data_IF_729888175416
#
_entry.id   IF_729888175416
#
_cell.length_a   1.000
_cell.length_b   1.000
_cell.length_c   1.000
_cell.angle_alpha   90.00
_cell.angle_beta   90.00
_cell.angle_gamma   90.00
#
_symmetry.space_group_name_H-M   'P 1'
#
loop_
_entity.id
_entity.type
_entity.pdbx_description
1 polymer ?
#
# COMPACT_ATOMS: atom_id res chain seq x y z
N UNK A 1 -2.59 -20.12 -14.75
CA UNK A 1 -3.24 -18.63 -14.06
C UNK A 1 -3.15 -18.23 -14.63
N UNK A 2 -4.58 -17.16 -14.63
CA UNK A 2 -4.35 -16.38 -14.98
C UNK A 2 -3.70 -14.45 -14.21
N UNK A 3 -3.27 -13.48 -15.02
CA UNK A 3 -2.56 -12.66 -14.50
C UNK A 3 -3.72 -12.11 -13.57
N UNK A 4 -3.19 -11.22 -12.56
CA UNK A 4 -3.90 -9.91 -11.71
C UNK A 4 -4.03 -9.27 -12.46
N UNK A 5 -5.43 -8.64 -12.57
CA UNK A 5 -6.03 -7.87 -13.64
C UNK A 5 -6.49 -6.60 -12.42
N UNK A 6 -6.54 -5.10 -13.30
CA UNK A 6 -6.60 -4.05 -12.85
C UNK A 6 -7.80 -4.05 -11.55
N UNK A 7 -9.07 -4.55 -12.50
CA UNK A 7 -10.24 -4.78 -11.67
C UNK A 7 -10.10 -5.31 -10.63
N UNK A 8 -8.93 -5.77 -9.94
CA UNK A 8 -8.86 -6.56 -8.73
C UNK A 8 -7.76 -6.07 -8.03
N UNK A 9 -7.62 -4.78 -8.24
CA UNK A 9 -7.12 -3.98 -7.42
C UNK A 9 -7.63 -3.16 -6.82
N UNK A 10 -7.87 -3.10 -5.80
CA UNK A 10 -8.83 -2.10 -5.11
C UNK A 10 -8.77 -1.22 -3.68
N UNK A 11 -9.04 0.31 -4.10
CA UNK A 11 -8.47 0.80 -3.17
C UNK A 11 -9.88 0.85 -1.71
N UNK A 12 -9.17 0.57 -0.70
CA UNK A 12 -10.17 1.01 0.57
C UNK A 12 -9.50 1.87 1.69
N UNK A 13 -10.16 2.62 2.29
CA UNK A 13 -9.86 3.48 3.22
C UNK A 13 -9.52 2.81 4.55
N UNK A 14 -9.27 3.31 5.37
CA UNK A 14 -9.31 3.30 6.90
C UNK A 14 -10.69 3.33 7.73
N UNK A 15 -11.19 2.44 8.35
CA UNK A 15 -12.36 2.89 8.89
C UNK A 15 -12.14 4.60 9.61
N UNK A 16 -11.03 5.01 10.77
CA UNK A 16 -11.35 6.25 10.99
C UNK A 16 -10.54 7.06 10.28
N UNK A 17 -11.21 8.43 9.78
CA UNK A 17 -10.55 8.72 8.65
C UNK A 17 -10.44 10.50 9.45
N UNK A 18 -10.69 10.66 10.49
CA UNK A 18 -10.49 11.74 11.13
C UNK A 18 -8.97 12.15 10.79
N UNK A 19 -8.54 13.53 11.62
CA UNK A 19 -7.64 14.27 11.32
C UNK A 19 -6.57 14.27 12.47
N UNK A 20 -6.81 13.02 13.72
CA UNK A 20 -6.12 13.28 14.67
C UNK A 20 -5.04 12.16 14.88
N UNK A 21 -4.44 12.33 15.48
CA UNK A 21 -3.18 11.40 15.96
C UNK A 21 -3.75 9.64 15.86
N UNK A 22 -5.08 9.66 16.56
CA UNK A 22 -5.78 8.40 16.48
C UNK A 22 -6.45 7.70 15.10
N UNK A 23 -6.68 8.76 13.49
CA UNK A 23 -6.73 8.51 12.49
C UNK A 23 -5.99 7.07 11.97
N UNK A 24 -6.43 6.17 11.11
CA UNK A 24 -6.52 5.25 10.26
C UNK A 24 -6.20 3.94 11.05
N UNK A 25 -5.41 2.72 11.93
CA UNK A 25 -6.01 1.58 12.17
C UNK A 25 -6.62 0.83 11.21
N UNK A 26 -7.41 0.34 11.68
CA UNK A 26 -8.25 -1.38 10.52
C UNK A 26 -8.31 -0.85 9.05
N UNK A 27 -8.56 -1.36 8.04
CA UNK A 27 -9.07 -1.06 6.80
C UNK A 27 -10.87 -1.28 6.33
N UNK A 28 -11.22 -0.75 5.55
CA UNK A 28 -12.93 -0.33 5.54
C UNK A 28 -13.12 -1.05 4.17
N UNK A 29 -13.32 -2.60 4.83
CA UNK A 29 -13.72 -3.23 3.73
C UNK A 29 -15.18 -3.02 2.77
N UNK A 30 -15.70 -2.48 3.01
CA UNK A 30 -16.76 -2.02 2.84
C UNK A 30 -17.27 -0.72 2.08
N UNK A 31 -16.01 0.18 2.05
CA UNK A 31 -15.73 1.12 1.23
C UNK A 31 -14.81 1.21 0.21
N UNK A 32 -15.19 1.13 -1.08
CA UNK A 32 -14.53 1.35 -2.12
C UNK A 32 -14.39 2.88 -2.64
N UNK A 33 -12.60 3.17 -2.58
CA UNK A 33 -12.57 4.16 -3.28
C UNK A 33 -12.61 4.17 -4.90
N UNK A 34 -12.91 4.76 -5.75
CA UNK A 34 -12.72 4.57 -7.33
C UNK A 34 -11.37 5.17 -7.34
N UNK A 35 -10.17 4.36 -8.45
CA UNK A 35 -9.38 4.83 -8.98
C UNK A 35 -8.87 6.45 -9.05
N UNK A 36 -10.27 6.82 -9.83
CA UNK A 36 -10.72 8.36 -10.44
C UNK A 36 -10.35 8.89 -9.29
N UNK A 37 -11.47 9.15 -8.36
CA UNK A 37 -11.54 9.53 -6.92
C UNK A 37 -10.68 9.85 -5.97
N UNK A 38 -9.71 9.32 -6.04
CA UNK A 38 -8.63 9.49 -4.45
C UNK A 38 -8.88 10.80 -3.82
N UNK A 39 -8.75 11.88 -5.38
CA UNK A 39 -9.21 13.54 -4.80
C UNK A 39 -10.42 13.36 -4.13
N UNK A 40 -11.39 12.34 -4.17
CA UNK A 40 -12.83 12.86 -2.92
C UNK A 40 -12.29 12.48 -1.82
N UNK A 41 -11.05 11.97 -1.66
CA UNK A 41 -10.93 11.18 -0.40
C UNK A 41 -10.19 12.35 1.17
N UNK A 42 -9.85 13.06 -0.12
CA UNK A 42 -9.07 14.65 0.40
C UNK A 42 -10.31 15.21 0.63
N UNK A 43 -10.70 16.00 1.59
CA UNK A 43 -11.45 17.08 1.75
C UNK A 43 -10.83 18.32 1.36
N UNK A 44 -12.07 19.24 1.17
CA UNK A 44 -11.71 20.54 0.12
C UNK A 44 -10.66 21.52 1.58
N UNK A 45 -9.37 21.94 0.99
CA UNK A 45 -8.33 22.94 1.92
C UNK A 45 -9.54 24.26 2.09
N UNK A 46 -9.94 24.85 3.29
CA UNK A 46 -9.95 25.87 3.62
C UNK A 46 -8.95 26.78 3.16
N UNK A 47 -9.71 28.13 3.15
CA UNK A 47 -8.66 29.37 2.94
C UNK A 47 -7.76 29.58 4.61
N UNK A 48 -8.93 29.50 5.21
CA UNK A 48 -8.00 29.58 6.37
C UNK A 48 -6.78 28.87 6.82
N UNK A 49 -6.70 27.17 6.24
CA UNK A 49 -5.75 26.51 5.98
C UNK A 49 -4.87 26.94 5.45
N UNK A 50 -4.90 27.06 4.24
CA UNK A 50 -4.01 27.54 3.31
C UNK A 50 -3.03 28.82 3.79
N UNK A 51 -3.87 30.02 4.09
CA UNK A 51 -3.11 30.92 4.84
C UNK A 51 -2.29 30.39 5.94
N UNK A 52 -2.56 29.56 7.18
CA UNK A 52 -1.59 29.44 8.12
C UNK A 52 -0.90 28.40 7.75
N UNK A 53 -1.28 27.35 6.70
CA UNK A 53 -0.51 26.28 6.48
C UNK A 53 -1.41 24.77 7.10
N UNK A 54 -1.05 23.55 7.05
CA UNK A 54 -2.28 22.36 7.36
C UNK A 54 -1.20 20.96 6.89
N UNK A 55 -1.93 19.95 7.71
CA UNK A 55 -1.19 18.89 7.25
C UNK A 55 -2.44 18.09 7.71
N UNK A 56 -2.68 17.17 6.21
CA UNK A 56 -3.63 16.40 6.09
C UNK A 56 -3.39 14.94 5.09
N UNK A 57 -4.07 13.67 6.53
CA UNK A 57 -3.59 12.66 6.28
C UNK A 57 -4.33 11.63 6.47
N UNK A 58 -4.29 10.44 5.41
CA UNK A 58 -5.25 9.80 4.83
C UNK A 58 -4.93 8.05 5.08
N UNK A 59 -5.43 6.82 5.71
CA UNK A 59 -4.68 5.94 5.46
C UNK A 59 -5.49 5.51 4.33
N UNK A 60 -4.68 4.66 3.24
CA UNK A 60 -5.68 3.85 2.26
C UNK A 60 -5.09 2.23 2.59
N UNK A 61 -5.47 1.10 1.97
CA UNK A 61 -5.07 0.18 1.42
C UNK A 61 -5.24 -0.22 -0.02
N UNK A 62 -3.84 -0.49 -0.70
CA UNK A 62 -4.49 -1.35 -2.14
C UNK A 62 -4.39 -2.68 -2.11
N UNK A 63 -5.87 -3.22 -1.66
CA UNK A 63 -6.20 -5.00 -1.89
C UNK A 63 -6.31 -5.26 -2.71
N UNK A 64 -5.28 -6.91 -2.99
CA UNK A 64 -5.32 -7.68 -4.05
C UNK A 64 -6.89 -8.69 -4.03
N UNK A 65 -7.45 -8.32 -4.53
CA UNK A 65 -8.52 -8.77 -4.40
C UNK A 65 -8.97 -9.72 -5.25
N UNK A 66 -7.90 -10.73 -5.66
CA UNK A 66 -7.66 -11.82 -6.81
C UNK A 66 -8.15 -13.16 -6.22
N UNK A 67 -9.39 -13.87 -6.80
CA UNK A 67 -10.05 -14.81 -6.55
C UNK A 67 -9.34 -16.09 -6.16
N UNK A 68 -8.25 -16.39 -7.34
CA UNK A 68 -7.46 -16.84 -7.24
C UNK A 68 -6.58 -17.37 -6.47
N UNK A 69 -6.52 -16.85 -5.06
CA UNK A 69 -5.41 -16.41 -4.24
C UNK A 69 -3.87 -16.26 -4.89
N UNK A 70 -3.79 -15.85 -5.64
CA UNK A 70 -2.08 -15.77 -6.25
C UNK A 70 -1.21 -14.50 -5.25
N UNK A 71 -0.16 -14.83 -5.31
CA UNK A 71 0.70 -13.48 -4.72
C UNK A 71 0.78 -12.75 -5.57
N UNK A 72 1.02 -11.88 -5.42
CA UNK A 72 1.05 -10.44 -6.20
C UNK A 72 3.24 -9.72 -5.94
N UNK A 73 3.76 -10.31 -6.60
CA UNK A 73 5.34 -10.02 -6.74
C UNK A 73 5.43 -8.66 -6.87
N UNK A 74 6.70 -8.68 -6.05
CA UNK A 74 7.41 -7.29 -6.25
C UNK A 74 6.85 -5.98 -6.18
N UNK A 75 6.15 -6.08 -5.52
CA UNK A 75 4.82 -4.89 -5.50
C UNK A 75 5.49 -3.73 -5.06
N UNK A 76 5.29 -2.09 -5.88
CA UNK A 76 5.37 -0.78 -5.67
C UNK A 76 4.21 0.06 -5.91
N UNK A 77 4.05 1.06 -4.57
CA UNK A 77 3.20 1.92 -4.75
C UNK A 77 3.89 3.65 -5.08
N UNK A 78 3.08 3.98 -5.69
CA UNK A 78 3.83 4.96 -6.30
C UNK A 78 2.69 6.64 -6.39
N UNK A 79 3.11 8.16 -6.98
CA UNK A 79 2.00 8.68 -7.28
C UNK A 79 2.69 8.93 -8.68
N UNK A 80 1.53 8.68 -9.33
CA UNK A 80 1.69 8.92 -10.88
C UNK A 80 1.79 10.23 -11.78
N UNK A 81 1.02 11.00 -11.23
CA UNK A 81 0.50 12.54 -11.37
C UNK A 81 0.76 13.25 -10.19
N UNK A 82 1.87 14.05 -10.26
CA UNK A 82 1.39 15.39 -8.94
C UNK A 82 0.75 16.23 -8.94
N UNK A 83 0.60 16.65 -8.11
CA UNK A 83 -0.32 17.74 -8.21
C UNK A 83 0.41 19.21 -8.46
N UNK A 84 -0.37 19.93 -9.11
CA UNK A 84 0.20 21.15 -9.82
C UNK A 84 0.08 22.34 -8.72
N UNK A 85 -0.29 22.22 -8.01
CA UNK A 85 -0.51 23.75 -6.75
C UNK A 85 0.69 23.53 -5.99
N UNK A 86 0.63 24.33 -5.00
CA UNK A 86 1.94 24.79 -4.19
C UNK A 86 1.67 23.69 -2.85
N UNK A 87 0.50 22.70 -3.03
CA UNK A 87 0.86 21.65 -2.18
C UNK A 87 1.61 20.52 -2.71
N UNK A 88 2.02 19.51 -1.34
CA UNK A 88 2.84 18.53 -1.07
C UNK A 88 2.61 17.36 -1.27
N UNK A 89 1.81 16.61 -2.01
CA UNK A 89 1.51 15.07 -1.84
C UNK A 89 3.22 14.32 -1.54
N UNK A 90 2.49 13.44 -0.85
CA UNK A 90 3.77 12.41 0.04
C UNK A 90 2.68 11.46 0.12
N UNK A 91 3.56 10.42 0.07
CA UNK A 91 3.36 9.14 0.22
C UNK A 91 3.71 8.91 1.52
N UNK A 92 3.97 7.28 2.71
CA UNK A 92 4.32 6.82 3.54
C UNK A 92 3.99 5.18 3.71
N UNK A 93 4.74 4.32 3.91
CA UNK A 93 4.61 3.16 4.07
C UNK A 93 3.53 2.78 5.53
N UNK A 94 2.32 2.12 5.16
CA UNK A 94 1.85 2.51 6.93
C UNK A 94 1.94 0.60 7.09
N UNK A 95 1.29 0.20 7.86
CA UNK A 95 1.05 -0.96 8.20
C UNK A 95 -0.37 -1.29 8.38
N UNK A 96 -0.81 -2.73 8.76
CA UNK A 96 -2.07 -2.97 9.36
C UNK A 96 -2.94 -2.54 10.37
N UNK A 97 -2.05 -1.75 11.49
CA UNK A 97 -2.66 -1.45 12.67
C UNK A 97 -2.31 0.12 12.89
N UNK A 98 -0.83 0.87 12.09
CA UNK A 98 -1.23 2.14 12.90
C UNK A 98 -2.00 2.94 12.96
N UNK A 99 -1.89 3.90 13.70
CA UNK A 99 -2.44 5.56 13.55
C UNK A 99 -1.82 6.52 13.17
N UNK A 100 -2.17 7.39 12.78
CA UNK A 100 -1.07 8.46 12.62
C UNK A 100 -0.18 9.11 13.61
N UNK A 101 -0.23 8.78 15.24
CA UNK A 101 0.79 9.24 15.91
C UNK A 101 2.19 8.03 15.28
N UNK A 102 2.02 7.11 15.27
CA UNK A 102 2.81 5.95 14.64
C UNK A 102 3.73 6.23 13.15
N UNK A 103 2.56 7.13 12.44
CA UNK A 103 3.32 7.35 10.94
C UNK A 103 3.77 8.49 10.88
N UNK A 104 3.51 9.32 11.77
CA UNK A 104 3.53 11.20 11.07
C UNK A 104 5.01 11.26 10.80
N UNK A 105 6.00 10.56 11.76
CA UNK A 105 7.79 10.81 11.19
C UNK A 105 8.20 9.92 10.43
N UNK A 106 7.45 8.90 9.68
CA UNK A 106 7.79 7.70 8.78
C UNK A 106 7.97 8.18 7.69
N UNK A 107 9.20 7.63 6.83
CA UNK A 107 9.57 8.03 5.47
C UNK A 107 8.44 8.48 4.49
N UNK A 108 9.27 9.79 3.55
CA UNK A 108 7.93 10.14 2.45
C UNK A 108 8.45 10.10 1.35
N UNK A 109 7.30 8.84 0.58
CA UNK A 109 7.64 9.43 -0.55
C UNK A 109 7.16 10.18 -1.74
N UNK A 110 7.62 10.79 -2.54
CA UNK A 110 6.39 11.59 -3.22
C UNK A 110 7.39 11.62 -4.93
N UNK A 111 7.44 12.95 -5.21
CA UNK A 111 7.20 13.19 -6.67
C UNK A 111 8.15 14.31 -7.19
N UNK A 112 8.80 14.21 -8.11
CA UNK A 112 9.46 15.42 -8.80
C UNK A 112 9.16 15.21 -10.58
N UNK A 113 9.96 16.14 -11.23
CA UNK A 113 9.89 16.41 -12.89
C UNK A 113 11.43 15.96 -13.37
N UNK A 114 11.18 15.64 -14.87
CA UNK A 114 12.62 15.80 -15.08
C UNK A 114 12.96 16.64 -15.72
N UNK A 115 14.55 17.19 -15.25
CA UNK A 115 15.61 18.61 -15.65
C UNK A 115 15.68 18.38 -17.08
N UNK A 116 16.38 17.53 -17.35
CA UNK A 116 16.94 17.30 -18.80
C UNK A 116 16.60 15.91 -19.60
N UNK A 117 16.37 16.21 -20.46
CA UNK A 117 16.02 15.28 -21.13
C UNK A 117 17.44 14.07 -21.37
N UNK A 118 16.85 12.91 -21.16
CA UNK A 118 17.56 11.34 -20.75
C UNK A 118 17.97 10.84 -22.55
N UNK A 119 18.93 9.83 -22.27
CA UNK A 119 19.38 8.91 -23.89
C UNK A 119 18.90 7.78 -23.23
N UNK A 120 18.63 6.67 -24.22
CA UNK A 120 18.89 4.86 -24.03
C UNK A 120 20.44 5.14 -23.45
N UNK A 121 20.27 4.20 -22.38
CA UNK A 121 21.51 3.67 -21.64
C UNK A 121 21.99 4.81 -19.96
N UNK A 122 21.10 5.83 -20.43
CA UNK A 122 21.30 6.75 -19.40
C UNK A 122 21.64 6.57 -18.12
N UNK A 123 22.30 6.67 -17.05
CA UNK A 123 22.67 6.48 -15.91
C UNK A 123 22.74 7.19 -14.80
N UNK A 124 22.10 8.82 -15.63
CA UNK A 124 22.34 9.80 -14.25
C UNK A 124 20.80 10.42 -14.93
N UNK A 125 20.29 11.07 -14.04
CA UNK A 125 18.88 11.89 -14.14
C UNK A 125 19.42 12.87 -13.09
N UNK A 126 18.81 13.87 -13.86
CA UNK A 126 18.45 15.62 -13.32
C UNK A 126 17.23 15.41 -12.74
N UNK A 127 16.53 16.10 -11.71
CA UNK A 127 15.00 16.16 -11.75
C UNK A 127 15.30 17.26 -10.75
N UNK A 128 14.07 18.31 -11.11
CA UNK A 128 13.51 19.14 -9.96
C UNK A 128 12.39 18.81 -9.14
N UNK A 129 12.74 18.62 -8.19
CA UNK A 129 11.57 18.40 -6.98
C UNK A 129 10.72 19.41 -6.00
N UNK A 130 10.31 19.25 -5.41
CA UNK A 130 9.72 20.14 -4.45
C UNK A 130 10.18 21.05 -3.52
N UNK A 131 11.85 20.23 -3.28
CA UNK A 131 12.69 21.06 -2.09
C UNK A 131 13.30 19.86 -1.61
N UNK A 132 14.45 19.80 -1.09
CA UNK A 132 15.31 18.77 -0.29
C UNK A 132 15.10 18.17 1.25
N UNK A 133 13.78 19.48 1.26
CA UNK A 133 13.40 19.57 3.26
C UNK A 133 12.43 18.27 2.79
N UNK A 134 12.08 17.92 2.15
CA UNK A 134 10.58 16.96 2.01
C UNK A 134 11.52 15.61 2.44
N UNK A 135 12.81 15.43 1.65
CA UNK A 135 13.27 14.28 1.63
C UNK A 135 12.80 13.10 0.85
N UNK A 136 12.34 13.29 0.08
CA UNK A 136 11.21 12.72 -1.54
C UNK A 136 12.10 11.61 -1.84
N UNK A 137 13.46 11.62 -2.07
CA UNK A 137 14.40 11.18 -3.05
C UNK A 137 15.22 10.08 -1.92
N UNK A 138 15.98 9.20 -1.76
CA UNK A 138 17.31 8.57 -0.81
C UNK A 138 17.74 7.52 -1.84
N UNK A 139 18.79 7.38 -1.26
CA UNK A 139 19.97 6.34 -1.75
C UNK A 139 19.06 5.02 -1.67
N UNK A 140 19.37 4.16 -2.02
CA UNK A 140 18.44 2.44 -2.44
C UNK A 140 17.06 2.82 -2.87
N UNK A 141 16.38 4.01 -2.99
CA UNK A 141 14.86 4.03 -3.55
C UNK A 141 14.87 3.79 -4.68
N UNK A 142 13.94 2.78 -5.22
CA UNK A 142 13.36 2.46 -6.55
C UNK A 142 12.22 3.88 -6.13
N UNK A 143 12.71 4.29 -8.12
CA UNK A 143 11.76 5.21 -8.74
C UNK A 143 11.37 4.69 -10.23
N UNK A 144 10.04 5.16 -10.03
CA UNK A 144 9.78 4.98 -11.35
C UNK A 144 9.68 6.87 -12.44
N UNK A 145 9.71 6.03 -13.73
CA UNK A 145 9.64 7.53 -14.52
C UNK A 145 9.09 6.70 -15.61
N UNK A 146 8.25 7.89 -15.84
CA UNK A 146 6.75 7.79 -16.42
C UNK A 146 6.83 9.09 -17.69
N UNK A 147 6.20 8.99 -18.41
CA UNK A 147 5.78 9.89 -19.66
C UNK A 147 4.51 8.91 -20.67
N UNK A 148 3.95 8.21 -20.02
CA UNK A 148 2.28 7.89 -20.31
C UNK A 148 1.78 9.16 -19.35
N UNK A 149 0.30 8.85 -20.53
CA UNK A 149 -1.11 9.76 -19.77
C UNK A 149 -1.32 9.32 -18.70
N UNK A 150 -1.85 7.95 -18.93
CA UNK A 150 -2.28 7.39 -17.47
C UNK A 150 -2.11 6.01 -17.74
N UNK A 151 -2.40 4.96 -16.87
CA UNK A 151 -1.93 3.70 -16.96
C UNK A 151 -2.42 2.88 -18.18
N UNK A 152 -3.47 3.14 -19.30
CA UNK A 152 -3.64 2.45 -20.23
C UNK A 152 -2.80 3.02 -21.47
N UNK A 153 -2.22 4.34 -21.52
CA UNK A 153 -1.51 4.96 -22.33
C UNK A 153 -0.68 3.71 -23.35
N UNK A 154 -0.74 3.49 -24.38
CA UNK A 154 0.19 2.69 -24.88
C UNK A 154 1.25 3.00 -25.93
N UNK A 155 1.19 4.66 -25.42
CA UNK A 155 2.62 5.41 -26.79
C UNK A 155 3.28 6.24 -25.91
N UNK A 156 3.16 6.02 -24.37
CA UNK A 156 4.40 6.27 -23.61
C UNK A 156 5.41 5.37 -23.05
N UNK A 157 6.01 5.62 -22.07
CA UNK A 157 6.96 4.29 -21.73
C UNK A 157 6.80 4.57 -19.53
N UNK A 158 6.92 3.33 -19.61
CA UNK A 158 7.40 3.28 -17.49
C UNK A 158 8.38 2.70 -17.64
N UNK A 159 9.75 2.81 -16.47
CA UNK A 159 9.96 1.95 -16.66
C UNK A 159 10.97 2.54 -15.08
N UNK A 160 10.98 1.31 -14.02
CA UNK A 160 11.90 1.75 -12.62
C UNK A 160 13.26 2.06 -12.62
N UNK A 161 13.84 2.17 -11.84
CA UNK A 161 15.28 2.17 -11.52
C UNK A 161 15.93 2.18 -10.20
N UNK A 162 16.79 2.06 -9.85
CA UNK A 162 16.93 2.64 -8.53
C UNK A 162 17.99 3.45 -8.10
N UNK A 163 17.98 4.14 -7.09
CA UNK A 163 18.82 5.38 -6.83
C UNK A 163 20.45 4.98 -6.18
N UNK A 164 21.37 4.58 -7.07
CA UNK A 164 22.92 4.55 -6.52
C UNK A 164 23.35 5.70 -5.57
N UNK A 165 22.81 6.78 -6.11
CA UNK A 165 23.75 7.99 -5.35
C UNK A 165 22.70 8.76 -5.75
N UNK A 166 22.66 10.33 -4.84
CA UNK A 166 22.31 11.59 -4.69
C UNK A 166 22.84 12.83 -4.53
N UNK A 167 23.01 13.81 -5.35
CA UNK A 167 22.97 15.17 -4.60
C UNK A 167 22.45 16.49 -4.89
N UNK A 168 21.92 16.71 -3.98
CA UNK A 168 21.08 17.90 -3.96
C UNK A 168 21.50 19.49 -4.18
N UNK A 169 21.23 20.13 -5.31
CA UNK A 169 21.37 21.69 -5.16
C UNK A 169 20.40 22.36 -5.30
N UNK A 170 19.57 22.71 -4.14
CA UNK A 170 18.53 23.28 -3.88
C UNK A 170 17.41 22.51 -3.69
N UNK A 171 16.47 22.82 -4.83
CA UNK A 171 15.18 22.06 -5.34
C UNK A 171 15.76 21.20 -6.64
N UNK A 172 17.01 20.60 -6.88
CA UNK A 172 17.19 20.19 -7.91
C UNK A 172 18.09 18.82 -7.30
N UNK A 173 18.25 17.58 -7.39
CA UNK A 173 18.67 16.48 -7.67
C UNK A 173 19.35 15.94 -8.74
N UNK A 174 20.42 15.49 -8.56
CA UNK A 174 21.28 15.05 -9.66
C UNK A 174 21.23 12.95 -9.03
N UNK A 175 20.26 12.32 -9.59
CA UNK A 175 20.45 11.26 -9.33
C UNK A 175 21.43 9.99 -9.98
N UNK A 176 22.38 9.15 -9.53
CA UNK A 176 22.77 8.37 -10.15
C UNK A 176 22.10 7.09 -9.74
N UNK A 177 22.02 6.21 -11.19
CA UNK A 177 20.31 4.83 -10.63
C UNK A 177 21.13 3.68 -11.91
N UNK A 178 20.78 2.90 -11.76
CA UNK A 178 20.22 1.46 -11.80
C UNK A 178 19.08 1.02 -12.41
N UNK A 179 19.19 0.90 -13.54
CA UNK A 179 17.65 0.17 -14.17
C UNK A 179 17.61 -1.14 -13.57
N UNK A 180 16.19 -1.30 -13.25
CA UNK A 180 15.70 -2.70 -12.86
C UNK A 180 15.97 -3.96 -13.64
N UNK A 181 15.59 -3.75 -15.45
CA UNK A 181 15.23 -4.15 -16.61
C UNK A 181 16.75 -4.65 -16.74
N UNK A 182 17.28 -4.03 -17.48
CA UNK A 182 18.59 -4.19 -18.30
C UNK A 182 19.83 -3.17 -17.42
N UNK A 183 21.06 -3.97 -17.43
CA UNK A 183 22.30 -3.70 -17.04
C UNK A 183 23.19 -2.15 -17.63
N UNK A 184 22.80 -1.55 -18.64
CA UNK A 184 23.61 -0.20 -19.24
C UNK A 184 22.70 0.64 -19.08
N UNK A 185 21.78 0.75 -18.23
CA UNK A 185 20.77 2.21 -17.59
C UNK A 185 19.71 2.09 -17.96
N UNK A 186 18.99 3.21 -18.19
CA UNK A 186 17.88 3.37 -18.91
C UNK A 186 17.32 2.40 -20.34
N UNK A 187 15.84 1.78 -20.40
CA UNK A 187 15.73 1.40 -21.44
C UNK A 187 15.32 2.23 -22.48
N UNK A 188 14.69 3.34 -22.36
CA UNK A 188 14.09 4.18 -22.51
C UNK A 188 14.63 5.99 -23.04
N UNK A 189 14.74 6.60 -24.25
CA UNK A 189 14.75 8.29 -24.02
C UNK A 189 13.74 8.78 -23.37
N UNK A 190 14.12 9.45 -22.52
CA UNK A 190 12.97 10.83 -22.12
C UNK A 190 12.96 11.67 -22.41
N UNK A 191 12.20 12.37 -23.12
CA UNK A 191 12.37 14.00 -23.26
C UNK A 191 11.74 14.98 -21.62
N UNK A 192 11.65 15.75 -21.25
CA UNK A 192 11.42 16.52 -20.30
C UNK A 192 9.43 16.66 -20.25
N UNK A 193 8.96 16.59 -21.78
CA UNK A 193 7.85 16.69 -22.03
C UNK A 193 7.31 15.86 -23.09
N UNK A 194 6.53 15.30 -23.22
CA UNK A 194 6.06 14.59 -24.37
C UNK A 194 4.10 15.14 -24.93
N UNK A 195 3.68 15.95 -26.11
CA UNK A 195 2.58 16.16 -26.60
C UNK A 195 2.28 14.74 -27.17
N UNK A 196 0.77 14.34 -26.68
CA UNK A 196 -0.46 13.40 -27.02
C UNK A 196 -1.75 14.45 -27.09
N UNK A 197 -2.25 14.16 -27.87
CA UNK A 197 -3.48 14.84 -28.85
C UNK A 197 -3.70 16.61 -28.24
N UNK A 198 -2.30 17.00 -28.32
CA UNK A 198 -1.96 18.67 -28.28
C UNK A 198 -2.33 19.12 -26.49
N UNK A 199 -1.88 17.86 -25.60
CA UNK A 199 -1.70 17.75 -24.29
C UNK A 199 -0.47 17.64 -23.90
N UNK A 200 0.51 18.43 -23.06
CA UNK A 200 1.55 18.00 -23.12
C UNK A 200 1.76 17.16 -21.88
N UNK A 201 2.50 16.32 -22.43
CA UNK A 201 2.31 15.61 -20.57
C UNK A 201 4.11 15.45 -20.21
N UNK A 202 4.11 15.86 -18.55
CA UNK A 202 5.84 15.53 -18.81
C UNK A 202 6.23 14.58 -18.06
N UNK A 203 7.44 14.32 -18.43
CA UNK A 203 7.88 13.15 -17.72
C UNK A 203 7.94 13.38 -16.01
N UNK A 204 7.75 12.52 -15.49
CA UNK A 204 7.60 12.07 -14.20
C UNK A 204 8.48 11.92 -13.85
N UNK A 205 8.38 11.63 -12.41
CA UNK A 205 9.71 11.12 -11.80
C UNK A 205 8.82 10.78 -9.91
N UNK A 206 8.64 9.60 -9.72
CA UNK A 206 8.24 8.89 -8.42
C UNK A 206 8.91 8.30 -7.82
N UNK A 207 9.15 8.62 -6.51
CA UNK A 207 10.42 7.25 -5.49
C UNK A 207 9.07 6.56 -5.16
N UNK A 208 9.19 5.34 -4.72
CA UNK A 208 8.01 4.00 -4.81
C UNK A 208 8.30 3.62 -3.53
N UNK A 209 7.00 3.14 -2.46
CA UNK A 209 7.38 2.10 -1.94
C UNK A 209 7.32 0.75 -2.20
N UNK A 210 7.96 0.56 -1.45
CA UNK A 210 8.79 -1.71 -1.54
C UNK A 210 7.84 -2.07 -0.73
N UNK A 211 6.94 -2.74 -1.35
CA UNK A 211 6.03 -3.80 -0.60
C UNK A 211 6.54 -5.45 -0.66
N UNK A 212 7.32 -5.46 -1.63
CA UNK A 212 7.70 -7.28 -2.47
C UNK A 212 6.91 -7.76 -2.40
N UNK A 213 6.63 -9.56 -1.92
CA UNK A 213 5.59 -10.40 -2.28
C UNK A 213 4.70 -9.69 -1.26
N UNK A 214 3.22 -9.86 -1.98
CA UNK A 214 2.06 -9.34 -1.22
C UNK A 214 1.08 -10.32 -0.85
N UNK A 215 0.55 -10.93 -0.25
CA UNK A 215 -0.37 -12.25 -0.51
C UNK A 215 -1.04 -11.99 1.59
N UNK A 216 -1.76 -12.92 2.11
CA UNK A 216 -2.47 -12.76 2.85
C UNK A 216 -1.21 -13.37 3.74
N UNK A 217 -1.79 -13.23 5.16
CA UNK A 217 -0.85 -13.88 6.53
C UNK A 217 -1.77 -13.70 7.58
N UNK A 218 -1.03 -14.90 8.38
CA UNK A 218 -1.60 -15.40 9.75
C UNK A 218 -0.23 -15.40 10.38
N UNK A 219 -0.19 -15.10 11.63
CA UNK A 219 1.08 -14.83 12.57
C UNK A 219 0.09 -14.88 13.98
N UNK A 220 1.11 -16.44 15.08
CA UNK A 220 0.46 -16.43 16.42
C UNK A 220 1.33 -15.25 16.91
N UNK A 221 0.43 -14.80 17.70
CA UNK A 221 1.08 -13.17 18.97
C UNK A 221 1.08 -14.07 19.90
N UNK A 222 0.31 -15.00 20.53
CA UNK A 222 0.64 -15.62 21.99
C UNK A 222 -0.35 -16.88 22.08
N UNK A 223 0.39 -17.52 22.86
CA UNK A 223 0.21 -19.11 23.25
C UNK A 223 0.32 -19.60 24.34
N UNK A 224 -0.74 -19.79 25.23
CA UNK A 224 -0.78 -20.34 26.62
C UNK A 224 -1.47 -21.19 26.52
N UNK A 225 -0.55 -22.14 26.79
CA UNK A 225 -0.70 -23.94 26.68
C UNK A 225 0.52 -24.59 27.37
N UNK A 226 0.69 -25.85 27.83
CA UNK A 226 1.53 -26.56 28.56
C UNK A 226 1.87 -27.56 27.24
N UNK A 227 1.03 -28.31 26.51
CA UNK A 227 1.00 -29.25 25.80
C UNK A 227 0.63 -29.17 24.45
N UNK A 228 0.26 -27.94 23.82
CA UNK A 228 -0.43 -27.50 22.87
C UNK A 228 0.65 -27.18 21.88
N UNK A 229 0.23 -27.38 20.64
CA UNK A 229 1.06 -27.05 19.45
C UNK A 229 0.61 -26.55 18.42
N UNK A 230 1.31 -26.17 17.14
CA UNK A 230 0.35 -25.41 15.74
C UNK A 230 1.04 -25.92 15.22
N UNK A 231 0.56 -25.88 13.74
CA UNK A 231 0.90 -26.03 12.77
C UNK A 231 0.91 -24.53 11.59
N UNK A 232 1.36 -23.71 11.65
CA UNK A 232 0.75 -22.66 10.67
C UNK A 232 0.39 -22.53 9.49
N UNK A 233 1.08 -23.58 8.74
CA UNK A 233 1.24 -23.89 7.35
C UNK A 233 -0.34 -24.36 6.77
N UNK A 234 -0.70 -24.90 8.06
CA UNK A 234 -2.97 -25.98 7.99
C UNK A 234 -3.40 -24.24 8.33
N UNK A 235 -3.20 -22.97 8.26
CA UNK A 235 -4.13 -21.84 8.13
C UNK A 235 -4.23 -21.43 6.61
N UNK A 236 -5.30 -20.91 5.88
CA UNK A 236 -5.25 -20.32 4.92
C UNK A 236 -6.35 -19.20 5.10
N UNK A 237 -5.74 -18.22 4.51
CA UNK A 237 -6.67 -17.21 4.32
C UNK A 237 -7.19 -16.48 2.90
N UNK A 238 -8.10 -16.27 2.50
CA UNK A 238 -8.97 -16.08 1.54
C UNK A 238 -8.43 -14.44 0.99
N UNK A 239 -7.62 -14.62 -0.28
CA UNK A 239 -6.83 -12.65 -0.26
C UNK A 239 -8.04 -11.84 -0.56
N UNK A 240 -9.33 -12.81 -1.17
CA UNK A 240 -11.00 -11.62 -1.14
C UNK A 240 -11.22 -11.37 0.23
N UNK A 241 -11.18 -12.41 0.94
CA UNK A 241 -12.34 -12.09 2.50
C UNK A 241 -11.51 -12.16 3.51
N UNK A 242 -9.83 -12.18 3.56
CA UNK A 242 -9.34 -12.19 4.22
C UNK A 242 -9.93 -10.74 5.48
N UNK A 243 -9.73 -10.53 6.23
CA UNK A 243 -9.59 -9.51 7.29
C UNK A 243 -8.55 -9.65 8.34
N UNK A 244 -8.50 -8.50 8.37
CA UNK A 244 -7.04 -7.69 9.72
C UNK A 244 -7.93 -7.91 10.71
N UNK A 245 -7.25 -8.96 11.79
CA UNK A 245 -8.01 -9.03 13.25
C UNK A 245 -7.18 -9.80 14.10
N UNK A 246 -6.99 -9.74 15.28
CA UNK A 246 -6.64 -10.33 15.99
C UNK A 246 -7.47 -11.71 16.76
N UNK A 247 -7.60 -13.06 16.64
CA UNK A 247 -8.28 -14.19 16.81
C UNK A 247 -7.73 -14.66 18.15
N UNK A 248 -8.92 -14.58 19.04
CA UNK A 248 -8.44 -15.46 20.69
C UNK A 248 -9.43 -16.89 20.62
N UNK A 249 -8.68 -17.61 20.74
CA UNK A 249 -9.15 -19.16 20.75
C UNK A 249 -9.11 -19.08 22.10
N UNK A 250 -9.73 -20.24 22.71
CA UNK A 250 -10.26 -20.22 24.45
C UNK A 250 -10.53 -21.61 24.16
N UNK A 251 -9.73 -23.01 24.77
CA UNK A 251 -10.49 -23.95 24.66
C UNK A 251 -11.46 -24.26 25.90
N UNK A 252 -12.51 -24.82 25.56
CA UNK A 252 -13.77 -25.61 27.00
C UNK A 252 -12.74 -26.50 27.11
N UNK A 253 -12.71 -27.38 26.37
CA UNK A 253 -12.23 -29.19 26.48
C UNK A 253 -11.21 -29.70 25.81
N UNK A 254 -10.50 -30.47 25.57
CA UNK A 254 -9.72 -31.08 24.73
C UNK A 254 -9.84 -31.07 23.21
N UNK A 255 -10.84 -30.53 22.78
CA UNK A 255 -11.84 -30.61 21.56
C UNK A 255 -12.49 -29.55 20.82
N UNK A 256 -12.82 -28.67 22.11
CA UNK A 256 -13.75 -27.71 21.67
C UNK A 256 -13.32 -26.33 22.32
N UNK A 257 -13.54 -25.53 21.69
CA UNK A 257 -13.16 -24.08 21.67
C UNK A 257 -13.74 -22.82 21.57
N UNK A 258 -13.92 -21.78 22.29
CA UNK A 258 -14.39 -20.42 22.46
C UNK A 258 -13.86 -19.82 20.92
N UNK A 259 -14.43 -18.54 20.30
CA UNK A 259 -13.61 -17.57 19.40
C UNK A 259 -13.74 -16.18 20.00
N UNK A 260 -13.14 -15.42 19.75
CA UNK A 260 -13.36 -14.04 20.06
C UNK A 260 -12.43 -13.44 19.53
N UNK A 261 -12.58 -11.92 18.45
CA UNK A 261 -12.03 -10.96 17.85
C UNK A 261 -11.72 -9.73 18.59
N UNK A 262 -10.59 -8.95 18.60
CA UNK A 262 -10.73 -7.45 18.79
C UNK A 262 -11.30 -6.75 18.25
N UNK A 263 -11.98 -7.08 17.07
CA UNK A 263 -13.59 -6.92 16.40
C UNK A 263 -14.93 -6.98 16.88
N UNK A 264 -15.12 -6.34 17.08
CA UNK A 264 -16.81 -6.95 18.19
C UNK A 264 -17.81 -7.23 17.00
N UNK A 265 -17.28 -8.21 16.32
CA UNK A 265 -17.96 -9.34 15.72
C UNK A 265 -18.14 -10.45 16.10
N UNK A 266 -19.64 -11.32 16.33
CA UNK A 266 -19.33 -12.26 17.11
C UNK A 266 -19.47 -13.80 16.16
N UNK A 267 -18.38 -14.54 16.76
CA UNK A 267 -18.13 -15.50 16.04
C UNK A 267 -18.41 -17.12 16.44
N UNK A 268 -18.48 -18.44 15.63
CA UNK A 268 -19.30 -19.98 16.11
C UNK A 268 -17.80 -20.25 16.97
N UNK A 269 -18.25 -20.81 17.58
CA UNK A 269 -17.48 -21.99 18.30
C UNK A 269 -16.67 -22.82 17.58
N UNK A 270 -15.56 -23.62 17.81
CA UNK A 270 -15.01 -24.40 16.99
C UNK A 270 -14.62 -25.76 17.50
N UNK A 271 -14.56 -26.53 16.99
CA UNK A 271 -13.33 -28.13 17.32
C UNK A 271 -12.28 -28.10 16.61
N UNK A 272 -11.71 -28.77 17.25
CA UNK A 272 -9.99 -28.94 16.78
C UNK A 272 -9.90 -30.25 15.46
N UNK A 273 -10.97 -31.09 15.61
CA UNK A 273 -11.27 -32.25 14.87
C UNK A 273 -12.02 -31.67 13.44
N UNK A 274 -11.95 -31.04 13.22
CA UNK A 274 -13.14 -30.43 11.86
C UNK A 274 -12.48 -28.84 11.66
N UNK A 275 -12.78 -28.20 10.22
CA UNK A 275 -12.60 -26.92 9.79
C UNK A 275 -13.21 -26.45 10.25
N UNK A 276 -12.20 -24.89 10.60
CA UNK A 276 -12.82 -23.63 11.38
C UNK A 276 -12.86 -22.92 10.44
N UNK A 277 -14.00 -22.11 9.95
CA UNK A 277 -13.78 -21.78 8.71
C UNK A 277 -15.06 -20.35 9.12
N UNK A 278 -14.71 -19.34 9.52
CA UNK A 278 -15.69 -18.04 10.10
C UNK A 278 -15.81 -17.44 8.61
N UNK A 279 -17.77 -17.10 8.76
CA UNK A 279 -18.01 -16.44 7.26
C UNK A 279 -17.58 -15.26 6.86
N UNK A 280 -17.03 -14.27 5.83
CA UNK A 280 -17.34 -12.82 5.60
C UNK A 280 -18.31 -12.79 4.55
N UNK A 281 -19.68 -12.07 5.48
CA UNK A 281 -20.47 -11.92 4.30
C UNK A 281 -20.47 -10.68 3.14
N UNK A 282 -19.77 -9.83 3.57
CA UNK A 282 -19.15 -9.15 2.24
C UNK A 282 -19.03 -9.82 0.83
N UNK A 283 -18.10 -11.08 1.32
CA UNK A 283 -17.83 -11.55 -0.34
C UNK A 283 -18.77 -13.17 -0.42
N UNK A 284 -19.30 -13.60 0.13
CA UNK A 284 -19.94 -14.40 0.54
C UNK A 284 -19.27 -15.95 0.90
N UNK A 285 -17.82 -15.95 1.54
CA UNK A 285 -17.06 -17.17 1.57
C UNK A 285 -16.60 -16.96 3.22
N UNK A 286 -15.55 -18.12 3.20
CA UNK A 286 -14.96 -17.83 4.15
C UNK A 286 -13.39 -17.04 4.27
N UNK A 287 -13.52 -16.12 5.63
CA UNK A 287 -11.90 -15.22 5.10
C UNK A 287 -10.80 -15.93 5.84
N UNK A 288 -11.09 -17.00 6.62
CA UNK A 288 -9.73 -18.09 7.36
C UNK A 288 -10.31 -19.54 6.93
N UNK A 289 -9.47 -20.60 6.79
CA UNK A 289 -9.99 -21.42 6.95
C UNK A 289 -8.66 -22.29 7.84
N UNK A 290 -8.87 -22.71 9.13
CA UNK A 290 -8.30 -23.22 9.99
C UNK A 290 -8.39 -24.99 10.24
N UNK A 291 -7.33 -26.19 9.25
CA UNK A 291 -7.44 -27.35 9.03
C UNK A 291 -7.28 -27.77 10.49
N UNK A 292 -7.79 -29.04 10.79
CA UNK A 292 -7.67 -30.43 11.98
C UNK A 292 -6.37 -30.25 12.18
N UNK A 293 -5.62 -30.04 11.28
CA UNK A 293 -4.08 -30.17 11.07
C UNK A 293 -3.26 -29.14 11.92
N UNK A 294 -3.85 -28.00 12.29
CA UNK A 294 -3.05 -26.98 12.65
C UNK A 294 -2.98 -27.12 14.38
N UNK A 295 -4.25 -28.06 14.52
CA UNK A 295 -4.17 -28.26 16.18
C UNK A 295 -3.03 -29.43 16.50
N UNK A 296 -1.99 -29.61 16.94
CA UNK A 296 -1.07 -30.29 17.24
C UNK A 296 -0.81 -30.39 18.96
N UNK A 297 -0.88 -31.63 19.59
CA UNK A 297 -0.20 -31.97 21.15
C UNK A 297 -1.40 -32.07 21.62
N UNK A 298 -1.91 -31.72 22.64
CA UNK A 298 -2.38 -32.16 24.08
C UNK A 298 -3.19 -30.56 24.04
N UNK A 299 -4.09 -29.92 23.89
CA UNK A 299 -4.97 -28.80 24.52
C UNK A 299 -5.89 -28.68 25.89
N UNK A 300 -6.30 -28.28 26.78
CA UNK A 300 -7.15 -28.56 27.71
C UNK A 300 -7.76 -27.20 27.94
N UNK A 301 -8.69 -27.36 28.41
CA UNK A 301 -9.90 -26.16 29.06
C UNK A 301 -9.01 -25.30 29.64
N UNK A 302 -9.19 -23.73 29.26
CA UNK A 302 -8.61 -22.78 29.76
C UNK A 302 -7.41 -22.24 28.77
N UNK A 303 -7.14 -23.30 28.14
CA UNK A 303 -5.61 -23.21 27.50
C UNK A 303 -6.27 -22.00 26.17
N UNK A 304 -5.42 -21.14 25.93
CA UNK A 304 -5.51 -20.20 24.60
C UNK A 304 -4.49 -20.22 23.83
N UNK A 305 -4.88 -19.68 22.56
CA UNK A 305 -4.11 -19.48 21.58
C UNK A 305 -4.99 -17.69 20.71
N UNK A 306 -3.45 -16.84 20.47
CA UNK A 306 -4.14 -15.65 19.99
C UNK A 306 -3.02 -15.69 18.54
N UNK A 307 -4.00 -15.43 17.59
CA UNK A 307 -3.46 -15.39 16.05
C UNK A 307 -3.30 -14.24 15.37
N UNK A 308 -3.16 -13.06 14.54
CA UNK A 308 -3.68 -12.06 14.04
C UNK A 308 -3.14 -12.37 12.56
N UNK A 309 -4.42 -12.05 11.91
CA UNK A 309 -4.46 -12.36 10.36
C UNK A 309 -4.27 -10.76 9.83
N UNK A 310 -3.82 -10.96 8.43
CA UNK A 310 -4.03 -9.63 7.77
C UNK A 310 -4.19 -10.66 6.23
N UNK A 311 -5.14 -9.49 5.00
CA UNK A 311 -5.36 -9.68 4.22
C UNK A 311 -4.75 -9.32 2.84
N UNK A 312 -4.34 -9.68 1.60
CA UNK A 312 -3.47 -9.28 0.73
C UNK A 312 -3.69 -7.94 0.49
N UNK A 313 -3.08 -7.36 1.10
CA UNK A 313 -3.06 -5.79 1.06
C UNK A 313 -2.04 -5.04 1.65
N UNK A 314 -1.50 -3.67 0.93
CA UNK A 314 -0.67 -2.59 1.11
C UNK A 314 -0.99 -1.47 1.36
N UNK A 315 -1.16 -1.52 3.10
CA UNK A 315 -1.34 -0.11 3.59
C UNK A 315 -0.65 0.84 3.72
N UNK A 316 -0.80 2.05 3.21
CA UNK A 316 -0.33 3.41 3.10
C UNK A 316 -1.24 4.56 3.39
N UNK A 317 -0.60 5.90 3.91
CA UNK A 317 -0.53 6.81 4.13
C UNK A 317 -0.85 7.93 3.04
N UNK A 318 -1.79 8.78 2.77
CA UNK A 318 -1.41 9.96 1.78
C UNK A 318 -1.23 10.93 2.96
N UNK A 319 -0.35 11.68 2.56
CA UNK A 319 0.05 13.17 3.32
C UNK A 319 0.02 13.64 2.54
N UNK A 320 -0.38 15.03 2.56
CA UNK A 320 -0.67 16.32 1.81
C UNK A 320 -0.68 17.32 2.41
N UNK A 321 0.86 18.28 2.60
CA UNK A 321 1.86 19.26 3.67
C UNK A 321 0.86 20.59 2.73
N UNK A 322 0.07 21.27 2.75
CA UNK A 322 -0.45 22.63 2.42
C UNK A 322 0.54 23.63 3.47
N UNK A 323 1.49 24.54 2.64
CA UNK A 323 2.47 25.54 2.99
C UNK A 323 1.42 27.06 3.77
N UNK A 324 2.12 27.84 4.60
CA UNK A 324 1.60 29.02 4.64
C UNK A 324 1.28 29.86 3.38
N UNK A 325 0.17 30.25 2.92
CA UNK A 325 -0.24 31.03 1.58
C UNK A 325 -0.26 30.70 0.75
N UNK A 326 -0.08 29.14 0.85
CA UNK A 326 -0.15 28.42 -0.83
C UNK A 326 -1.93 29.08 -1.57
N UNK A 327 -1.55 29.08 -2.87
CA UNK A 327 -2.69 29.17 -3.88
C UNK A 327 -3.72 28.18 -3.54
N UNK A 328 -5.14 28.74 -4.20
CA UNK A 328 -5.78 27.69 -3.80
C UNK A 328 -5.71 27.05 -5.50
N UNK A 329 -6.27 24.77 -4.89
CA UNK A 329 -5.61 24.08 -6.18
C UNK A 329 -7.23 24.13 -7.11
N UNK A 330 -7.95 24.93 -7.56
CA UNK A 330 -9.03 24.68 -8.38
C UNK A 330 -8.69 23.10 -9.11
N UNK A 331 -9.16 22.19 -8.59
CA UNK A 331 -9.83 20.93 -9.39
C UNK A 331 -8.50 20.05 -9.28
N UNK A 332 -7.71 19.60 -8.81
CA UNK A 332 -6.75 18.99 -9.13
C UNK A 332 -6.55 17.48 -8.75
N UNK A 333 -6.29 16.79 -9.81
CA UNK A 333 -6.28 15.42 -9.72
C UNK A 333 -4.26 14.61 -9.62
N UNK A 334 -4.57 13.95 -8.76
CA UNK A 334 -3.40 13.45 -8.49
C UNK A 334 -3.99 11.66 -8.55
N UNK A 335 -3.11 11.00 -8.83
CA UNK A 335 -3.48 9.62 -9.09
C UNK A 335 -2.27 8.46 -8.08
N UNK A 336 -2.51 7.61 -7.74
CA UNK A 336 -1.88 6.64 -6.99
C UNK A 336 -1.70 5.70 -7.82
N UNK A 337 -1.05 4.53 -8.07
CA UNK A 337 -0.55 3.76 -8.57
C UNK A 337 0.09 2.65 -8.16
N UNK A 338 -0.28 0.94 -8.21
CA UNK A 338 0.15 0.17 -7.90
C UNK A 338 0.57 -0.69 -8.86
N UNK A 339 1.84 -1.12 -8.82
CA UNK A 339 2.49 -2.03 -10.45
C UNK A 339 3.14 -3.22 -8.96
N UNK A 340 3.23 -4.53 -10.25
CA UNK A 340 3.71 -5.55 -9.63
C UNK A 340 3.40 -6.36 -10.49
N UNK A 341 4.02 -7.99 -10.71
CA UNK A 341 3.75 -9.41 -11.13
C UNK A 341 3.04 -10.08 -10.90
N UNK A 342 2.53 -11.03 -11.53
CA UNK A 342 1.30 -12.19 -11.24
C UNK A 342 1.91 -13.56 -11.29
N UNK A 343 2.91 -13.25 -11.92
CA UNK A 343 3.36 -14.46 -12.63
C UNK A 343 4.55 -15.64 -11.96
N UNK A 344 4.02 -16.69 -11.76
CA UNK A 344 4.79 -18.08 -10.78
C UNK A 344 6.13 -18.02 -11.78
N UNK A 345 7.07 -17.93 -10.63
CA UNK A 345 8.42 -17.99 -11.37
C UNK A 345 8.68 -19.00 -12.03
#
# INVERSE_FOLDING_TARGET
>A
MSAIKSEELITHPAILLNQTDSAGGIMNDLLIISSDTIGTVIEDITEPERLLGANRHYKLYEKIANPDNQIFKEVYIYISTPLTSDYILSLSKGNFFDVWADAKNARRYGTAMLKNATSIAATTLVINTRGSDFNHFQQNDIITIIDQANPDDLTGHQEFARIQSIQWNGDEATLQIQSLYIEEGLRYAYNIQRTLNGVDIPTRISSCIEYGDVTSNVSIVEKNTIEGTTNVDAIQINNIAGITQVLTFTFESATDFQVSSNLDISLPSGQKITDYEPYNPNYDLPYLTISPEFWLGNWAAGESLKISTTPSACPYWVIVDIPPNSSDSDKELFDINISGNSSSS
#
